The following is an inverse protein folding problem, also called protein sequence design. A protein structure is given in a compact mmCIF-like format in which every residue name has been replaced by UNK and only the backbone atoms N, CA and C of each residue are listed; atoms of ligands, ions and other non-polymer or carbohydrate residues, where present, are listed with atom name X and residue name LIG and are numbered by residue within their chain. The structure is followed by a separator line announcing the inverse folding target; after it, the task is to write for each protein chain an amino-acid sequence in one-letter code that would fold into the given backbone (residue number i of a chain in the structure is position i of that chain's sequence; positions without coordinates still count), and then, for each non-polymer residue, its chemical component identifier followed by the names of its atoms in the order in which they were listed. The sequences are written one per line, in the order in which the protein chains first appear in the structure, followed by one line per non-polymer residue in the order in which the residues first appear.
data_IF_827160436010
#
_entry.id   IF_827160436010
#
_cell.length_a   1.000
_cell.length_b   1.000
_cell.length_c   1.000
_cell.angle_alpha   90.00
_cell.angle_beta   90.00
_cell.angle_gamma   90.00
#
_symmetry.space_group_name_H-M   'P 1'
#
loop_
_entity.id
_entity.type
_entity.pdbx_description
1 polymer ?
#
# COMPACT_ATOMS: atom_id res chain seq x y z
N UNK A 1 -48.04 -13.36 -0.15
CA UNK A 1 -46.94 -13.23 0.44
C UNK A 1 -46.20 -14.56 0.47
N UNK A 2 -46.62 -15.92 0.19
CA UNK A 2 -46.09 -16.74 -0.01
C UNK A 2 -45.37 -17.19 -1.45
N UNK A 3 -46.20 -16.88 -2.06
CA UNK A 3 -45.58 -17.17 -4.05
C UNK A 3 -44.66 -16.50 -4.11
N UNK A 4 -43.90 -15.13 -3.61
CA UNK A 4 -42.66 -14.50 -4.09
C UNK A 4 -41.15 -14.67 -3.52
N UNK A 5 -41.68 -15.47 -2.42
CA UNK A 5 -39.99 -16.22 -1.80
C UNK A 5 -39.86 -17.42 -2.77
N UNK A 6 -40.36 -18.44 -3.54
CA UNK A 6 -40.07 -19.35 -3.88
C UNK A 6 -39.37 -19.45 -5.42
N UNK A 7 -38.96 -17.63 -5.26
CA UNK A 7 -38.61 -18.11 -6.79
C UNK A 7 -37.04 -17.37 -6.78
N UNK A 8 -36.35 -17.34 -5.05
CA UNK A 8 -34.33 -17.08 -5.23
C UNK A 8 -34.22 -17.94 -4.38
N UNK A 9 -34.42 -18.77 -4.91
CA UNK A 9 -33.34 -20.21 -4.49
C UNK A 9 -32.40 -20.64 -5.75
N UNK A 10 -31.89 -19.47 -6.43
CA UNK A 10 -30.55 -20.03 -7.25
C UNK A 10 -29.93 -20.84 -5.79
N UNK A 11 -29.88 -22.51 -6.64
CA UNK A 11 -28.87 -23.27 -5.46
C UNK A 11 -27.22 -22.12 -5.80
N UNK A 12 -27.01 -21.78 -4.77
CA UNK A 12 -25.49 -21.15 -4.99
C UNK A 12 -24.64 -22.74 -5.08
N UNK A 13 -24.05 -22.80 -5.97
CA UNK A 13 -22.96 -23.85 -5.24
C UNK A 13 -21.97 -23.95 -4.41
N UNK A 14 -21.60 -25.00 -3.92
CA UNK A 14 -21.38 -24.51 -2.83
C UNK A 14 -19.55 -25.52 -2.59
N UNK A 15 -18.55 -24.94 -2.53
CA UNK A 15 -17.31 -25.55 -2.83
C UNK A 15 -16.79 -26.36 -1.69
N UNK A 16 -16.38 -27.77 -1.98
CA UNK A 16 -15.76 -28.32 -1.12
C UNK A 16 -14.56 -28.86 -1.29
N UNK A 17 -14.43 -28.68 -2.52
CA UNK A 17 -12.87 -29.41 -3.10
C UNK A 17 -11.91 -28.59 -3.33
N UNK A 18 -10.78 -28.48 -2.85
CA UNK A 18 -9.90 -27.62 -3.33
C UNK A 18 -9.11 -27.02 -4.31
N UNK A 19 -9.21 -28.18 -5.30
CA UNK A 19 -9.66 -28.30 -6.97
C UNK A 19 -10.49 -27.11 -7.72
N UNK A 20 -11.50 -27.06 -6.26
CA UNK A 20 -12.38 -25.91 -7.41
C UNK A 20 -11.91 -24.35 -7.33
N UNK A 21 -10.59 -24.30 -6.83
CA UNK A 21 -9.98 -22.76 -6.82
C UNK A 21 -9.36 -23.01 -8.23
N UNK A 22 -9.37 -24.04 -9.02
CA UNK A 22 -8.28 -23.77 -10.12
C UNK A 22 -9.30 -23.22 -11.30
N UNK A 23 -8.26 -21.91 -12.07
CA UNK A 23 -6.95 -22.31 -12.29
C UNK A 23 -6.22 -21.43 -11.32
N UNK A 24 -4.98 -22.33 -11.01
CA UNK A 24 -3.83 -21.64 -9.84
C UNK A 24 -2.76 -20.57 -10.74
N UNK A 25 -3.22 -20.50 -11.81
CA UNK A 25 -2.04 -19.52 -12.45
C UNK A 25 -3.27 -19.45 -13.68
N UNK A 26 -3.20 -17.96 -14.77
CA UNK A 26 -3.59 -18.12 -15.82
C UNK A 26 -3.21 -18.36 -17.00
N UNK A 27 -4.07 -19.25 -17.86
CA UNK A 27 -3.38 -20.06 -19.01
C UNK A 27 -3.03 -18.53 -19.79
N UNK A 28 -2.41 -17.63 -20.32
CA UNK A 28 -2.43 -16.50 -21.24
C UNK A 28 -1.69 -16.72 -22.43
N UNK A 29 -1.87 -17.24 -23.29
CA UNK A 29 -1.47 -18.05 -24.26
C UNK A 29 -0.68 -16.67 -25.31
N UNK A 30 -1.58 -15.24 -25.27
CA UNK A 30 -0.55 -14.47 -25.75
C UNK A 30 0.79 -13.68 -25.19
N UNK A 31 0.64 -13.73 -23.91
CA UNK A 31 1.70 -13.67 -23.14
C UNK A 31 1.89 -12.17 -22.30
N UNK A 32 0.79 -11.79 -22.87
CA UNK A 32 0.36 -10.27 -22.10
C UNK A 32 0.67 -10.01 -20.73
N UNK A 33 0.64 -11.30 -19.56
CA UNK A 33 1.10 -11.45 -18.19
C UNK A 33 2.36 -10.81 -17.98
N UNK A 34 2.84 -11.74 -18.78
CA UNK A 34 4.12 -12.40 -19.00
C UNK A 34 4.82 -10.56 -18.96
N UNK A 35 4.67 -10.03 -20.10
CA UNK A 35 5.52 -8.71 -20.49
C UNK A 35 4.92 -7.60 -19.99
N UNK A 36 3.82 -7.39 -18.93
CA UNK A 36 3.76 -6.73 -18.33
C UNK A 36 4.25 -6.81 -16.57
N UNK A 37 4.47 -7.92 -16.22
CA UNK A 37 5.46 -8.17 -15.21
C UNK A 37 6.89 -7.97 -15.32
N UNK A 38 7.42 -8.14 -16.32
CA UNK A 38 8.48 -7.83 -17.29
C UNK A 38 8.90 -6.76 -17.06
N UNK A 39 8.08 -5.75 -17.61
CA UNK A 39 8.14 -4.11 -17.95
C UNK A 39 8.07 -3.64 -16.36
N UNK A 40 7.30 -4.69 -15.12
CA UNK A 40 6.77 -3.71 -13.91
C UNK A 40 8.42 -4.16 -13.10
N UNK A 41 9.09 -5.54 -13.08
CA UNK A 41 10.58 -5.38 -12.31
C UNK A 41 10.95 -4.10 -13.08
N UNK A 42 11.49 -4.24 -14.23
CA UNK A 42 12.55 -3.21 -14.72
C UNK A 42 12.09 -1.81 -14.46
N UNK A 43 10.82 -1.51 -14.56
CA UNK A 43 10.81 -0.27 -13.81
C UNK A 43 11.13 -0.20 -12.61
N UNK A 44 10.18 -0.95 -11.51
CA UNK A 44 10.68 -1.13 -10.44
C UNK A 44 12.15 -1.17 -9.94
N UNK A 45 12.88 -1.46 -10.70
CA UNK A 45 14.89 -1.14 -10.73
C UNK A 45 15.50 0.20 -10.87
N UNK A 46 14.54 0.44 -11.87
CA UNK A 46 15.02 1.98 -12.27
C UNK A 46 14.56 3.23 -11.14
N UNK A 47 13.22 2.34 -10.88
CA UNK A 47 12.46 3.66 -9.29
C UNK A 47 13.68 3.28 -7.98
N UNK A 48 14.13 2.03 -8.02
CA UNK A 48 15.15 1.97 -6.55
C UNK A 48 16.11 2.22 -7.10
N UNK A 49 16.79 2.58 -7.85
CA UNK A 49 17.76 3.24 -8.18
C UNK A 49 17.68 5.08 -8.11
N UNK A 50 17.09 5.24 -7.96
CA UNK A 50 16.43 6.74 -8.62
C UNK A 50 17.18 8.00 -7.63
N UNK A 51 17.67 8.75 -7.09
CA UNK A 51 18.42 9.90 -6.67
C UNK A 51 18.93 9.56 -5.34
N UNK A 52 19.26 10.14 -3.82
CA UNK A 52 19.91 10.06 -3.17
C UNK A 52 18.99 9.08 -2.02
N UNK A 53 19.67 7.82 -1.55
CA UNK A 53 19.34 7.36 -0.19
C UNK A 53 18.72 8.09 0.27
N UNK A 54 19.31 9.35 1.06
CA UNK A 54 18.24 9.75 1.77
C UNK A 54 17.08 10.74 1.70
N UNK A 55 17.36 10.96 0.60
CA UNK A 55 16.22 11.67 -0.22
C UNK A 55 14.78 10.55 -0.67
N UNK A 56 15.58 9.97 -0.95
CA UNK A 56 14.67 7.93 -1.07
C UNK A 56 13.87 8.09 -0.09
N UNK A 57 14.32 8.41 1.72
CA UNK A 57 13.92 7.77 2.42
C UNK A 57 12.67 8.75 3.33
N UNK A 58 13.08 10.15 3.10
CA UNK A 58 12.20 11.25 3.27
C UNK A 58 11.24 11.48 2.71
N UNK A 59 11.36 10.63 1.62
CA UNK A 59 10.21 10.61 0.26
C UNK A 59 9.10 9.33 1.06
N UNK A 60 10.06 8.27 1.70
CA UNK A 60 9.17 6.90 1.66
C UNK A 60 8.25 7.18 2.77
N UNK A 61 8.75 8.29 3.93
CA UNK A 61 8.07 8.66 5.36
C UNK A 61 7.34 9.65 4.93
N UNK A 62 7.24 10.25 3.95
CA UNK A 62 6.28 11.48 3.81
C UNK A 62 4.97 10.35 2.61
N UNK A 63 5.45 9.60 2.33
CA UNK A 63 4.26 8.74 1.21
C UNK A 63 3.62 7.90 2.37
N UNK A 64 3.97 7.41 4.23
CA UNK A 64 3.51 6.54 4.93
C UNK A 64 1.93 7.20 5.05
N UNK A 65 1.69 8.59 5.09
CA UNK A 65 0.11 9.19 5.56
C UNK A 65 -0.23 8.80 3.98
N UNK A 66 0.09 9.22 2.98
CA UNK A 66 -1.04 9.16 1.18
C UNK A 66 -1.36 7.87 1.70
N UNK A 67 -0.49 6.54 1.88
CA UNK A 67 -0.80 4.92 1.69
C UNK A 67 -1.83 5.01 2.46
N UNK A 68 -1.60 5.56 3.84
CA UNK A 68 -2.72 5.40 5.06
C UNK A 68 -4.26 5.63 4.33
N UNK A 69 -4.62 6.87 3.90
CA UNK A 69 -5.09 7.59 3.06
C UNK A 69 -5.84 6.65 2.07
N UNK A 70 -5.37 6.25 1.42
CA UNK A 70 -5.94 5.37 -0.03
C UNK A 70 -6.22 3.79 0.76
N UNK A 71 -5.56 3.39 1.44
CA UNK A 71 -5.78 2.12 2.54
C UNK A 71 -7.22 2.37 3.41
N UNK A 72 -7.39 3.43 3.79
CA UNK A 72 -8.83 3.93 4.37
C UNK A 72 -10.16 3.54 3.16
N UNK A 73 -9.92 4.38 1.68
CA UNK A 73 -10.28 4.24 0.89
C UNK A 73 -11.31 3.14 0.54
N UNK A 74 -9.47 2.20 0.75
CA UNK A 74 -10.04 0.29 0.00
C UNK A 74 -11.19 -0.60 1.16
N UNK A 75 -10.94 0.27 2.47
CA UNK A 75 -12.09 -0.43 3.13
C UNK A 75 -13.64 0.29 3.82
N UNK A 76 -13.60 1.78 2.97
CA UNK A 76 -14.52 2.00 3.49
C UNK A 76 -14.19 2.83 4.24
N UNK A 77 -13.53 3.22 5.07
CA UNK A 77 -13.15 4.28 6.00
C UNK A 77 -12.48 5.40 5.87
N UNK A 78 -13.22 5.92 4.81
CA UNK A 78 -12.88 7.10 4.25
C UNK A 78 -12.73 8.14 6.05
N UNK A 79 -10.91 8.39 5.64
CA UNK A 79 -10.48 9.13 6.36
C UNK A 79 -9.86 10.52 5.81
N UNK A 80 -9.87 11.48 5.65
CA UNK A 80 -9.51 12.59 4.88
C UNK A 80 -8.09 12.78 5.64
N UNK A 81 -7.41 13.43 4.29
CA UNK A 81 -5.48 13.41 4.14
C UNK A 81 -4.84 14.27 5.48
N UNK A 82 -5.76 15.44 5.92
CA UNK A 82 -6.03 16.08 7.66
C UNK A 82 -6.06 15.07 8.64
N UNK A 83 -7.38 14.29 8.74
CA UNK A 83 -7.36 13.21 9.81
C UNK A 83 -6.17 12.24 9.87
N UNK A 84 -5.75 11.55 8.56
CA UNK A 84 -4.42 10.73 8.22
C UNK A 84 -3.56 11.47 9.30
N UNK A 85 -3.24 12.51 8.63
CA UNK A 85 -1.84 13.49 8.88
C UNK A 85 -1.57 13.38 10.39
N UNK A 86 -2.85 14.49 11.05
CA UNK A 86 -2.49 14.49 12.28
C UNK A 86 -2.80 12.91 13.03
N UNK A 87 -3.15 11.76 12.83
CA UNK A 87 -2.71 11.06 13.30
C UNK A 87 -1.24 10.47 13.62
N UNK A 88 -0.47 10.61 12.53
CA UNK A 88 0.92 10.21 12.31
C UNK A 88 1.88 11.60 12.91
N UNK A 89 1.00 12.99 13.52
CA UNK A 89 1.83 13.81 14.33
C UNK A 89 1.52 13.38 15.72
N UNK A 90 0.23 12.27 16.11
CA UNK A 90 -0.11 11.80 17.13
C UNK A 90 -1.14 12.06 17.59
N UNK A 91 -1.82 12.91 16.97
CA UNK A 91 -3.26 13.44 17.20
C UNK A 91 -4.14 12.67 16.91
N UNK A 92 -4.94 12.12 17.97
CA UNK A 92 -6.59 11.09 18.01
C UNK A 92 -7.46 12.04 17.83
N UNK A 93 -8.57 12.18 16.83
CA UNK A 93 -9.13 12.66 16.81
C UNK A 93 -10.58 12.69 18.33
N UNK A 94 -11.35 13.14 18.38
CA UNK A 94 -12.43 13.51 19.69
C UNK A 94 -13.63 12.63 18.80
N UNK A 95 -13.91 12.73 18.07
CA UNK A 95 -14.78 11.53 17.03
C UNK A 95 -14.42 10.10 17.26
N UNK A 96 -15.34 9.43 18.05
CA UNK A 96 -14.98 7.55 18.38
C UNK A 96 -14.86 7.52 17.14
N UNK A 97 -15.81 7.18 16.11
CA UNK A 97 -16.12 6.98 14.78
C UNK A 97 -14.50 7.01 14.22
N UNK A 98 -14.06 7.96 13.76
CA UNK A 98 -12.79 8.51 13.01
C UNK A 98 -11.86 8.25 14.00
N UNK A 99 -11.46 8.28 15.29
CA UNK A 99 -10.48 7.57 16.32
C UNK A 99 -10.74 5.97 15.76
N UNK A 100 -11.57 5.04 15.75
CA UNK A 100 -11.56 3.81 15.35
C UNK A 100 -10.72 3.80 14.26
N UNK A 101 -11.23 4.35 13.04
CA UNK A 101 -10.58 4.15 11.81
C UNK A 101 -8.67 4.56 11.68
N UNK A 102 -8.70 5.42 12.58
CA UNK A 102 -7.38 6.25 12.76
C UNK A 102 -6.35 4.55 13.90
N UNK A 103 -7.19 4.34 14.90
CA UNK A 103 -6.28 2.91 14.66
C UNK A 103 -6.41 1.51 14.58
N UNK A 104 -7.31 1.84 13.39
CA UNK A 104 -7.12 0.35 12.71
C UNK A 104 -5.62 1.02 11.46
N UNK A 105 -5.74 2.16 11.25
CA UNK A 105 -4.77 2.12 10.40
C UNK A 105 -3.49 2.27 10.93
N UNK A 106 -3.06 2.50 12.51
CA UNK A 106 -2.26 2.03 13.59
C UNK A 106 -1.80 0.75 13.82
N UNK A 107 -2.76 -0.02 13.70
CA UNK A 107 -2.55 -1.33 14.07
C UNK A 107 -2.13 -2.40 12.52
N UNK A 108 -2.26 -1.86 11.70
CA UNK A 108 -2.04 -1.71 10.36
C UNK A 108 -0.46 -1.77 9.73
N UNK A 109 -0.16 -0.25 10.35
CA UNK A 109 1.38 -0.13 10.24
C UNK A 109 2.17 -0.58 11.43
N UNK A 110 1.91 -0.82 12.38
CA UNK A 110 2.73 -1.48 13.46
C UNK A 110 2.68 -2.77 12.68
N UNK A 111 1.79 -3.95 12.15
CA UNK A 111 1.80 -5.41 11.80
C UNK A 111 2.80 -5.29 10.28
N UNK A 112 2.73 -4.05 9.91
CA UNK A 112 3.34 -4.08 8.33
C UNK A 112 5.07 -3.94 8.73
N UNK A 113 5.57 -3.10 9.76
CA UNK A 113 6.31 -2.60 10.38
C UNK A 113 6.91 -4.17 10.35
N UNK A 114 6.45 -4.88 11.85
CA UNK A 114 6.83 -5.91 12.48
C UNK A 114 6.96 -7.04 11.41
N UNK A 115 6.23 -7.11 10.55
CA UNK A 115 6.42 -8.37 9.06
C UNK A 115 7.70 -7.68 8.18
N UNK A 116 7.88 -6.57 7.92
CA UNK A 116 8.77 -6.53 7.08
C UNK A 116 10.25 -6.68 8.25
N UNK A 117 10.68 -6.38 9.40
CA UNK A 117 11.61 -7.06 10.36
C UNK A 117 11.88 -8.59 10.26
N UNK A 118 10.47 -9.26 9.95
CA UNK A 118 10.76 -10.48 10.20
C UNK A 118 10.91 -11.34 8.94
N UNK A 119 10.58 -10.60 8.02
CA UNK A 119 11.07 -11.04 6.39
C UNK A 119 12.17 -10.51 5.99
N UNK A 120 13.15 -9.57 6.77
CA UNK A 120 14.55 -9.23 6.45
C UNK A 120 15.25 -10.11 7.22
N UNK A 121 14.47 -10.87 8.28
CA UNK A 121 15.69 -11.92 9.17
C UNK A 121 16.15 -12.99 8.23
N UNK A 122 17.03 -13.52 7.85
CA UNK A 122 17.92 -13.93 6.98
C UNK A 122 17.71 -15.50 7.39
N UNK A 123 17.02 -15.80 9.37
CA UNK A 123 16.80 -17.17 10.08
C UNK A 123 15.35 -17.53 10.07
N UNK A 124 14.33 -16.52 8.91
CA UNK A 124 13.60 -16.55 9.28
C UNK A 124 12.96 -17.81 8.13
N UNK A 125 12.10 -18.91 8.44
CA UNK A 125 11.63 -19.64 7.20
C UNK A 125 10.07 -19.37 7.09
N UNK A 126 9.63 -18.16 7.49
CA UNK A 126 8.05 -18.38 7.14
C UNK A 126 7.98 -17.47 5.78
N UNK A 127 7.19 -18.43 5.34
CA UNK A 127 6.72 -18.58 3.79
C UNK A 127 5.10 -17.48 3.67
N UNK A 128 5.12 -16.56 2.96
CA UNK A 128 3.88 -15.44 2.96
C UNK A 128 2.55 -16.58 2.44
N UNK A 129 2.97 -17.24 1.44
CA UNK A 129 1.59 -18.16 1.17
C UNK A 129 1.33 -19.33 2.13
N UNK A 130 1.88 -19.65 3.14
CA UNK A 130 1.69 -20.53 4.33
C UNK A 130 0.68 -20.10 5.10
N UNK A 131 -0.59 -21.34 5.42
CA UNK A 131 -1.62 -21.21 6.36
C UNK A 131 -1.12 -20.53 7.23
N UNK A 132 -0.32 -21.13 7.86
CA UNK A 132 0.38 -20.89 9.11
C UNK A 132 0.86 -19.36 9.57
N UNK A 133 1.58 -18.78 8.45
CA UNK A 133 1.83 -16.93 8.47
C UNK A 133 0.83 -16.39 7.96
N UNK A 134 -0.63 -17.04 7.52
CA UNK A 134 -1.67 -16.37 6.99
C UNK A 134 -2.46 -16.07 8.56
N UNK A 135 -2.72 -17.29 9.38
CA UNK A 135 -3.51 -17.09 10.39
C UNK A 135 -2.34 -16.23 11.83
N UNK A 136 -0.97 -16.37 11.65
CA UNK A 136 -0.32 -15.69 12.02
C UNK A 136 -0.65 -13.70 12.30
N UNK A 137 -0.92 -13.88 10.75
CA UNK A 137 -0.96 -12.16 10.09
C UNK A 137 -2.38 -11.98 11.05
N UNK A 138 -3.04 -12.70 10.46
CA UNK A 138 -4.62 -12.03 11.13
C UNK A 138 -4.67 -11.77 12.32
N UNK A 139 -3.99 -12.84 13.18
CA UNK A 139 -4.03 -12.90 14.78
C UNK A 139 -3.23 -11.21 15.14
N UNK A 140 -2.27 -11.38 14.61
CA UNK A 140 -1.25 -9.85 14.78
C UNK A 140 -2.12 -8.81 14.50
N UNK A 141 -2.69 -8.41 13.87
CA UNK A 141 -3.49 -7.57 13.54
C UNK A 141 -5.03 -7.33 14.28
N UNK A 142 -5.60 -8.50 14.68
CA UNK A 142 -6.82 -8.24 15.76
C UNK A 142 -5.67 -8.19 17.33
N UNK A 143 -4.67 -8.65 17.57
CA UNK A 143 -4.51 -8.71 18.87
C UNK A 143 -3.83 -6.98 19.37
N UNK A 144 -3.30 -6.50 18.12
CA UNK A 144 -2.56 -4.87 18.09
C UNK A 144 -3.80 -4.68 17.93
N UNK A 145 -4.84 -4.38 17.24
CA UNK A 145 -5.76 -3.52 17.24
C UNK A 145 -6.65 -3.65 18.65
N UNK A 146 -6.43 -4.37 19.29
CA UNK A 146 -7.03 -4.62 20.70
C UNK A 146 -6.79 -4.28 21.54
N UNK A 147 -4.89 -4.41 21.79
CA UNK A 147 -4.48 -3.86 22.53
C UNK A 147 -4.11 -1.88 22.71
N UNK A 148 -4.30 -1.40 20.76
CA UNK A 148 -4.04 -0.16 21.29
C UNK A 148 -6.18 0.35 21.24
N UNK A 149 -6.76 -0.24 20.87
CA UNK A 149 -7.88 -0.01 21.59
C UNK A 149 -8.10 -0.08 22.72
N UNK A 150 -7.70 -0.95 24.14
CA UNK A 150 -7.74 -1.02 25.06
C UNK A 150 -7.05 0.76 25.48
N UNK A 151 -5.83 1.06 25.39
CA UNK A 151 -5.48 2.33 25.43
C UNK A 151 -5.82 3.30 25.34
N UNK A 152 -6.96 3.55 24.33
CA UNK A 152 -7.96 4.25 24.49
C UNK A 152 -8.93 4.44 24.37
N UNK A 153 -9.35 3.66 25.26
CA UNK A 153 -10.77 3.45 26.07
C UNK A 153 -12.33 3.15 24.70
N UNK A 154 -11.35 2.05 23.74
CA UNK A 154 -12.66 1.48 22.63
C UNK A 154 -12.28 -0.25 22.92
N UNK A 155 -12.16 -0.97 23.78
CA UNK A 155 -12.32 -2.05 23.98
C UNK A 155 -13.53 -2.74 23.65
N UNK A 156 -15.08 -2.37 23.74
CA UNK A 156 -15.94 -3.24 23.39
C UNK A 156 -15.91 -3.10 21.72
N UNK A 157 -15.75 -2.18 21.32
CA UNK A 157 -15.73 -2.10 19.70
C UNK A 157 -14.62 -3.15 18.89
N UNK A 158 -13.64 -3.36 19.62
CA UNK A 158 -12.55 -3.83 18.91
C UNK A 158 -12.12 -5.32 19.12
N UNK A 159 -12.80 -5.91 20.59
CA UNK A 159 -12.44 -7.38 20.87
C UNK A 159 -12.75 -7.91 20.25
N UNK A 160 -11.76 -8.63 19.28
CA UNK A 160 -11.60 -9.44 18.27
C UNK A 160 -10.97 -10.64 18.70
N UNK A 161 -10.64 -10.86 20.07
CA UNK A 161 -9.47 -12.40 20.55
C UNK A 161 -9.73 -13.23 20.16
N UNK A 162 -10.94 -13.60 20.52
CA UNK A 162 -11.80 -14.61 20.02
C UNK A 162 -11.99 -15.64 19.23
N UNK A 163 -12.04 -14.44 17.83
CA UNK A 163 -11.62 -14.94 16.47
C UNK A 163 -10.32 -14.90 15.46
N UNK A 164 -9.23 -14.15 16.76
CA UNK A 164 -7.69 -14.07 16.12
C UNK A 164 -6.90 -14.98 15.47
N UNK A 165 -6.72 -15.18 14.52
CA UNK A 165 -5.77 -16.65 13.87
C UNK A 165 -7.04 -17.61 13.63
N UNK A 166 -8.17 -17.97 13.91
CA UNK A 166 -9.13 -18.71 13.46
C UNK A 166 -9.90 -18.87 12.32
N UNK A 167 -9.69 -19.56 11.72
CA UNK A 167 -11.15 -19.84 10.10
C UNK A 167 -12.39 -19.58 10.43
N UNK A 168 -13.02 -19.28 9.49
CA UNK A 168 -14.83 -18.97 9.71
C UNK A 168 -15.53 -19.79 9.94
N UNK A 169 -16.48 -20.19 10.82
CA UNK A 169 -17.65 -21.06 10.94
C UNK A 169 -18.98 -21.05 10.25
N UNK A 170 -18.99 -19.99 9.28
CA UNK A 170 -20.00 -20.34 8.42
C UNK A 170 -19.85 -20.04 7.42
N UNK A 171 -20.85 -20.22 6.20
CA UNK A 171 -20.67 -19.98 5.10
C UNK A 171 -20.49 -18.32 4.59
N UNK A 172 -19.87 -17.80 3.55
CA UNK A 172 -19.84 -16.50 3.37
C UNK A 172 -20.00 -15.90 1.57
N UNK A 173 -21.02 -15.32 1.33
CA UNK A 173 -21.20 -14.80 -0.50
C UNK A 173 -19.99 -14.15 -0.66
N UNK A 174 -19.34 -14.37 -1.75
CA UNK A 174 -18.03 -13.69 -2.61
C UNK A 174 -18.90 -13.03 -4.21
N UNK A 175 -19.21 -11.74 -4.62
CA UNK A 175 -19.90 -11.15 -4.97
C UNK A 175 -21.27 -11.77 -5.75
N UNK A 176 -21.45 -12.40 -6.45
CA UNK A 176 -22.56 -13.04 -7.37
C UNK A 176 -22.68 -14.61 -6.57
N UNK A 177 -21.88 -15.03 -6.03
CA UNK A 177 -21.44 -16.51 -5.80
C UNK A 177 -21.04 -16.52 -4.16
N UNK A 178 -20.63 -17.68 -3.98
CA UNK A 178 -19.76 -18.35 -2.81
C UNK A 178 -18.61 -18.51 -2.43
N UNK A 179 -18.17 -17.90 -1.39
CA UNK A 179 -16.71 -18.52 -1.00
C UNK A 179 -16.76 -20.12 -0.69
N UNK A 180 -15.44 -20.61 -0.36
CA UNK A 180 -15.80 -22.17 -0.33
C UNK A 180 -16.35 -22.52 1.13
N UNK A 181 -16.95 -23.83 0.99
CA UNK A 181 -17.70 -23.83 2.53
C UNK A 181 -16.59 -24.01 3.71
N UNK A 182 -16.91 -23.45 4.85
CA UNK A 182 -16.28 -23.03 5.94
C UNK A 182 -15.44 -24.49 6.50
N UNK A 183 -16.29 -25.38 6.60
CA UNK A 183 -15.82 -26.68 7.06
C UNK A 183 -14.77 -27.58 5.67
N UNK A 184 -13.78 -26.74 4.98
CA UNK A 184 -12.97 -27.17 3.37
C UNK A 184 -12.06 -26.40 3.43
N UNK A 185 -11.98 -25.18 4.75
CA UNK A 185 -11.20 -24.24 4.20
C UNK A 185 -9.73 -24.82 4.92
N UNK A 186 -9.64 -25.70 5.75
CA UNK A 186 -8.33 -26.32 5.91
C UNK A 186 -7.45 -26.45 4.85
N UNK A 187 -8.50 -27.53 3.90
CA UNK A 187 -8.17 -27.92 2.18
C UNK A 187 -7.76 -26.60 1.39
N UNK A 188 -8.59 -25.99 1.13
CA UNK A 188 -8.04 -24.81 0.75
C UNK A 188 -7.07 -24.02 1.12
N UNK A 189 -6.66 -23.70 2.15
CA UNK A 189 -5.96 -23.18 2.48
C UNK A 189 -4.50 -24.18 2.10
N UNK A 190 -4.55 -25.19 3.14
CA UNK A 190 -3.28 -25.92 2.21
C UNK A 190 -2.95 -26.45 0.48
N UNK A 191 -4.38 -25.99 -0.31
CA UNK A 191 -4.10 -25.95 -1.85
C UNK A 191 -3.13 -24.74 -2.18
N UNK A 192 -3.69 -23.56 -1.67
CA UNK A 192 -3.36 -21.98 -1.69
C UNK A 192 -1.61 -22.00 -0.89
N UNK A 193 -1.20 -22.95 0.16
CA UNK A 193 0.07 -22.88 0.03
C UNK A 193 0.57 -23.66 -1.01
N UNK A 194 0.30 -24.78 -1.59
CA UNK A 194 0.81 -25.75 -2.68
C UNK A 194 0.88 -24.81 -3.84
N UNK A 195 0.32 -24.09 -4.23
CA UNK A 195 0.10 -23.50 -5.46
C UNK A 195 0.90 -22.17 -5.36
N UNK A 196 1.00 -21.49 -4.29
CA UNK A 196 2.10 -19.89 -4.21
C UNK A 196 3.24 -20.15 -3.42
N UNK A 197 3.57 -20.72 -2.61
CA UNK A 197 4.91 -21.19 -2.04
C UNK A 197 5.68 -20.70 -3.30
N UNK A 198 6.42 -19.53 -2.91
CA UNK A 198 7.90 -19.45 -3.65
C UNK A 198 9.09 -20.23 -4.03
N UNK A 199 9.13 -21.23 -2.70
CA UNK A 199 9.63 -22.29 -2.82
C UNK A 199 9.69 -23.78 -3.76
N UNK A 200 8.15 -23.72 -4.21
CA UNK A 200 8.02 -24.22 -4.80
C UNK A 200 8.16 -25.11 -6.36
N UNK A 201 8.26 -25.78 -6.99
CA UNK A 201 9.17 -26.37 -8.16
C UNK A 201 8.23 -25.55 -9.50
N UNK A 202 7.60 -24.99 -9.72
CA UNK A 202 6.58 -24.10 -10.42
C UNK A 202 6.47 -22.75 -10.50
N UNK A 203 7.04 -22.35 -9.22
CA UNK A 203 7.35 -21.00 -8.90
C UNK A 203 8.77 -20.58 -8.95
N UNK A 204 9.87 -21.02 -9.19
CA UNK A 204 10.76 -20.47 -9.50
C UNK A 204 11.26 -19.49 -10.28
N UNK A 205 10.47 -19.03 -11.59
CA UNK A 205 10.82 -17.60 -12.40
C UNK A 205 10.04 -16.75 -11.59
N UNK A 206 10.92 -15.50 -10.93
CA UNK A 206 10.52 -14.62 -10.62
C UNK A 206 9.22 -13.82 -11.28
N UNK A 207 9.01 -13.83 -12.41
CA UNK A 207 7.95 -12.96 -13.32
C UNK A 207 7.10 -13.56 -12.95
N UNK A 208 6.92 -15.06 -12.84
CA UNK A 208 5.94 -16.04 -12.16
C UNK A 208 5.22 -15.76 -10.79
N UNK A 209 6.85 -15.36 -9.90
CA UNK A 209 6.20 -15.15 -8.69
C UNK A 209 5.26 -13.86 -8.22
N UNK A 210 6.07 -12.34 -9.40
CA UNK A 210 4.88 -11.62 -9.70
C UNK A 210 3.46 -11.29 -9.89
N UNK A 211 3.19 -12.45 -10.65
CA UNK A 211 2.31 -12.93 -11.18
C UNK A 211 1.16 -13.50 -10.13
N UNK A 212 1.88 -14.41 -9.42
CA UNK A 212 1.23 -15.30 -8.18
C UNK A 212 0.71 -14.14 -7.17
N UNK A 213 1.91 -12.91 -6.99
CA UNK A 213 1.32 -12.07 -5.86
C UNK A 213 -0.41 -11.70 -6.34
N UNK A 214 -0.83 -11.09 -7.37
CA UNK A 214 -2.29 -10.72 -8.25
C UNK A 214 -3.18 -12.46 -8.17
N UNK A 215 -2.77 -13.51 -8.06
CA UNK A 215 -3.69 -14.49 -8.53
C UNK A 215 -4.35 -14.50 -6.78
N UNK A 216 -2.56 -14.72 -6.23
CA UNK A 216 -3.00 -15.34 -4.79
C UNK A 216 -3.91 -14.30 -4.53
N UNK A 217 -3.55 -13.31 -4.31
CA UNK A 217 -4.35 -12.11 -3.72
C UNK A 217 -5.89 -12.13 -3.70
N UNK A 218 -6.22 -12.50 -5.49
CA UNK A 218 -7.36 -12.67 -5.99
C UNK A 218 -8.40 -14.28 -5.06
N UNK A 219 -7.49 -14.85 -5.03
CA UNK A 219 -7.70 -16.12 -4.94
C UNK A 219 -7.84 -16.09 -3.32
N UNK A 220 -6.95 -15.41 -2.47
CA UNK A 220 -7.26 -15.51 -0.49
C UNK A 220 -8.51 -14.53 -0.48
N UNK A 221 -9.22 -13.84 -1.46
CA UNK A 221 -10.13 -12.75 -0.93
C UNK A 221 -11.45 -13.55 -1.11
N UNK A 222 -11.57 -14.53 -2.76
CA UNK A 222 -12.21 -15.51 -2.84
C UNK A 222 -12.82 -16.66 -1.73
N UNK A 223 -11.32 -17.12 -0.92
CA UNK A 223 -11.62 -17.77 0.25
C UNK A 223 -12.13 -17.60 1.32
N UNK A 224 -12.04 -16.26 1.46
CA UNK A 224 -12.46 -15.68 2.59
C UNK A 224 -12.01 -16.43 3.92
N UNK A 225 -11.07 -16.78 4.29
CA UNK A 225 -10.41 -17.69 5.73
C UNK A 225 -11.04 -17.51 6.64
N UNK A 226 -10.95 -16.36 7.12
CA UNK A 226 -11.34 -16.00 8.46
C UNK A 226 -12.74 -15.10 8.80
N UNK A 227 -13.78 -14.99 9.61
CA UNK A 227 -14.13 -14.11 10.41
C UNK A 227 -14.59 -12.81 9.62
N UNK A 228 -13.88 -12.37 9.76
CA UNK A 228 -13.78 -10.15 9.59
C UNK A 228 -12.39 -10.41 9.10
N UNK A 229 -11.80 -9.09 8.37
CA UNK A 229 -10.81 -8.64 7.81
C UNK A 229 -9.94 -9.38 6.94
N UNK A 230 -11.11 -9.92 5.96
CA UNK A 230 -10.06 -11.08 5.06
C UNK A 230 -9.35 -10.00 4.12
N UNK A 231 -10.15 -8.80 3.52
CA UNK A 231 -9.79 -7.54 2.76
C UNK A 231 -8.56 -6.92 3.17
N UNK A 232 -8.54 -6.69 4.68
CA UNK A 232 -7.24 -6.12 4.97
C UNK A 232 -6.15 -7.00 5.12
N UNK A 233 -6.58 -8.12 5.47
CA UNK A 233 -5.00 -9.48 5.38
C UNK A 233 -4.99 -9.86 4.05
N UNK A 234 -6.10 -10.04 3.17
CA UNK A 234 -5.11 -9.99 1.58
C UNK A 234 -4.16 -9.03 0.84
N UNK A 235 -4.44 -7.70 1.71
CA UNK A 235 -4.09 -6.76 1.27
C UNK A 235 -2.61 -6.57 1.92
N UNK A 236 -2.93 -6.96 3.56
CA UNK A 236 -1.21 -6.79 4.33
C UNK A 236 -0.39 -8.24 3.79
N UNK A 237 -0.65 -9.30 2.91
CA UNK A 237 -0.32 -10.25 2.48
C UNK A 237 0.22 -10.07 0.97
N UNK A 238 -0.34 -9.47 0.23
CA UNK A 238 0.13 -8.67 -0.93
C UNK A 238 1.46 -7.77 -0.91
N UNK A 239 1.38 -6.99 0.58
CA UNK A 239 2.60 -6.35 0.61
C UNK A 239 3.07 -7.31 1.45
N UNK A 240 3.00 -8.23 2.15
CA UNK A 240 4.19 -8.83 2.07
C UNK A 240 4.96 -9.72 1.22
N UNK A 241 4.06 -9.77 0.21
CA UNK A 241 4.85 -10.84 -1.08
C UNK A 241 5.49 -9.70 -1.61
N UNK A 242 4.96 -8.65 -1.66
CA UNK A 242 5.67 -7.17 -2.54
C UNK A 242 7.03 -7.00 -1.80
N UNK A 243 6.89 -6.79 -0.58
CA UNK A 243 8.28 -7.22 0.39
C UNK A 243 9.16 -8.31 -0.16
N UNK A 244 8.42 -9.29 0.51
CA UNK A 244 9.51 -10.67 0.21
C UNK A 244 10.25 -10.89 -1.34
N UNK A 245 9.26 -10.48 -2.75
CA UNK A 245 10.40 -10.28 -3.58
C UNK A 245 10.99 -9.31 -4.03
N UNK A 246 11.72 -8.22 -3.43
CA UNK A 246 12.28 -7.08 -3.21
C UNK A 246 11.26 -6.21 -4.15
N UNK A 247 10.45 -6.01 -4.48
CA UNK A 247 9.63 -4.86 -5.69
C UNK A 247 9.29 -3.57 -5.02
N UNK A 248 9.54 -3.38 -4.09
CA UNK A 248 9.32 -1.69 -3.57
C UNK A 248 10.27 -1.53 -2.06
N UNK A 249 11.51 -2.31 -2.08
CA UNK A 249 12.78 -1.73 -1.23
C UNK A 249 12.70 -0.28 -0.89
N UNK A 250 12.49 0.70 -1.61
CA UNK A 250 12.65 1.81 -1.43
C UNK A 250 11.60 2.35 -0.75
N UNK A 251 10.59 1.93 -0.18
CA UNK A 251 8.97 1.99 -0.68
C UNK A 251 8.46 3.18 -0.80
N UNK A 252 8.40 3.67 -2.58
CA UNK A 252 8.71 5.02 -3.54
C UNK A 252 7.46 4.62 -4.11
N UNK A 253 6.33 3.76 -4.27
CA UNK A 253 5.19 3.39 -4.81
C UNK A 253 4.31 2.49 -3.77
N UNK A 254 2.99 2.60 -4.30
CA UNK A 254 1.90 2.08 -3.19
C UNK A 254 0.69 1.47 -4.34
N UNK A 255 0.56 0.45 -4.28
CA UNK A 255 -0.20 -0.71 -4.59
C UNK A 255 -1.64 -0.06 -4.54
N UNK A 256 -1.86 -0.36 -3.22
CA UNK A 256 -2.86 0.25 -2.59
C UNK A 256 -3.57 1.48 -2.97
N UNK A 257 -2.55 2.51 -3.24
CA UNK A 257 -2.86 3.77 -3.94
C UNK A 257 -3.78 3.47 -5.60
N UNK A 258 -2.98 2.35 -6.20
CA UNK A 258 -3.49 2.13 -7.56
C UNK A 258 -5.26 2.18 -7.23
N UNK A 259 -5.12 1.12 -6.56
CA UNK A 259 -6.52 -0.16 -6.41
C UNK A 259 -7.30 0.90 -5.70
N UNK A 260 -7.31 1.73 -5.07
CA UNK A 260 -8.43 2.93 -4.34
C UNK A 260 -8.93 3.56 -5.67
N UNK A 261 -7.84 3.98 -6.25
CA UNK A 261 -8.22 5.03 -7.53
C UNK A 261 -9.14 4.63 -8.22
N UNK A 262 -8.92 3.15 -8.68
CA UNK A 262 -9.79 2.37 -9.74
C UNK A 262 -10.70 1.60 -8.54
N UNK A 263 -11.06 1.84 -7.24
CA UNK A 263 -11.93 0.58 -6.69
C UNK A 263 -12.87 0.09 -7.19
N UNK A 264 -13.79 0.58 -8.09
CA UNK A 264 -14.88 0.06 -8.19
C UNK A 264 -14.42 -0.63 -9.96
N UNK A 265 -13.28 -0.16 -10.65
CA UNK A 265 -13.10 -1.78 -11.67
C UNK A 265 -12.49 -2.86 -10.60
N UNK A 266 -11.82 -2.53 -9.52
CA UNK A 266 -10.70 -3.62 -8.78
C UNK A 266 -11.73 -4.62 -8.64
N UNK A 267 -12.91 -4.11 -7.75
CA UNK A 267 -14.20 -4.44 -7.04
C UNK A 267 -14.59 -5.69 -7.96
N UNK A 268 -15.19 -5.10 -9.56
CA UNK A 268 -15.29 -6.11 -10.39
C UNK A 268 -14.69 -7.47 -11.18
N UNK A 269 -13.55 -6.64 -11.33
CA UNK A 269 -12.34 -7.61 -11.97
C UNK A 269 -12.53 -8.87 -10.78
N UNK A 270 -11.94 -8.60 -9.49
CA UNK A 270 -11.83 -9.43 -8.27
C UNK A 270 -12.95 -10.63 -8.37
N UNK A 271 -14.45 -10.22 -8.29
CA UNK A 271 -15.73 -10.57 -8.16
C UNK A 271 -15.62 -11.62 -9.84
N UNK A 272 -15.69 -10.71 -10.69
CA UNK A 272 -15.74 -11.64 -12.06
C UNK A 272 -14.29 -13.06 -12.13
N UNK A 273 -13.52 -13.04 -11.42
CA UNK A 273 -12.50 -14.01 -10.93
C UNK A 273 -12.73 -14.54 -10.57
N UNK A 274 -13.79 -14.80 -9.80
CA UNK A 274 -14.13 -16.10 -8.85
C UNK A 274 -15.50 -16.47 -9.27
N UNK A 275 -15.86 -15.97 -10.57
CA UNK A 275 -17.14 -16.58 -11.11
C UNK A 275 -16.89 -18.26 -12.20
N UNK A 276 -17.63 -19.29 -12.21
CA UNK A 276 -17.61 -19.77 -13.14
C UNK A 276 -16.93 -19.87 -14.29
N UNK A 277 -15.88 -21.10 -14.84
CA UNK A 277 -15.76 -21.07 -16.19
C UNK A 277 -16.96 -20.96 -16.93
N UNK A 278 -16.57 -20.13 -18.33
CA UNK A 278 -17.92 -19.69 -19.24
C UNK A 278 -18.25 -20.75 -19.99
N UNK A 279 -17.23 -21.45 -20.66
CA UNK A 279 -17.64 -22.60 -21.25
C UNK A 279 -16.22 -23.84 -21.09
N UNK A 280 -16.41 -24.73 -21.96
CA UNK A 280 -15.17 -25.62 -21.80
C UNK A 280 -13.65 -24.98 -22.69
N UNK A 281 -13.83 -24.04 -23.42
CA UNK A 281 -12.60 -22.97 -23.86
C UNK A 281 -12.16 -21.92 -22.70
N UNK A 282 -12.73 -22.31 -21.93
CA UNK A 282 -12.35 -20.95 -21.14
C UNK A 282 -11.35 -21.90 -20.08
N UNK A 283 -10.34 -22.11 -20.24
CA UNK A 283 -9.52 -23.17 -19.52
C UNK A 283 -9.56 -24.42 -18.72
N UNK A 284 -8.71 -25.02 -17.77
CA UNK A 284 -9.05 -26.11 -17.27
C UNK A 284 -9.38 -25.49 -15.61
N UNK A 285 -10.25 -26.59 -15.14
CA UNK A 285 -10.69 -26.00 -13.59
C UNK A 285 -12.08 -25.65 -13.88
N UNK A 286 -12.64 -24.86 -12.14
CA UNK A 286 -13.55 -24.76 -12.13
C UNK A 286 -14.12 -23.18 -12.85
N UNK A 287 -13.20 -22.44 -12.08
CA UNK A 287 -13.45 -20.88 -12.08
C UNK A 287 -13.03 -20.21 -13.54
N UNK A 288 -13.31 -19.48 -14.14
CA UNK A 288 -13.11 -18.84 -15.28
C UNK A 288 -11.37 -18.36 -14.95
N UNK A 289 -11.01 -18.64 -16.64
CA UNK A 289 -9.80 -18.08 -16.82
C UNK A 289 -9.28 -16.94 -17.69
N UNK A 290 -10.80 -16.40 -18.38
CA UNK A 290 -10.55 -15.66 -19.28
C UNK A 290 -10.90 -14.38 -18.13
N UNK A 291 -11.43 -14.19 -17.10
CA UNK A 291 -11.52 -13.23 -15.75
C UNK A 291 -10.23 -13.38 -14.83
N UNK A 292 -9.95 -14.52 -14.77
CA UNK A 292 -8.45 -14.78 -13.70
C UNK A 292 -7.48 -13.46 -15.14
N UNK A 293 -7.34 -13.75 -16.14
CA UNK A 293 -6.06 -12.94 -17.06
C UNK A 293 -6.81 -11.74 -16.93
N UNK A 294 -7.87 -11.17 -17.73
CA UNK A 294 -8.44 -10.04 -16.92
C UNK A 294 -8.35 -9.04 -16.15
N UNK A 295 -8.36 -9.61 -14.73
CA UNK A 295 -8.00 -9.54 -13.34
C UNK A 295 -6.14 -9.09 -13.22
N UNK A 296 -5.28 -10.28 -13.73
CA UNK A 296 -4.15 -9.93 -13.34
C UNK A 296 -3.69 -9.08 -14.30
N UNK A 297 -4.15 -8.70 -15.62
CA UNK A 297 -3.75 -7.55 -16.28
C UNK A 297 -4.36 -6.46 -15.64
N UNK A 298 -5.07 -6.11 -15.56
CA UNK A 298 -5.83 -4.87 -14.32
C UNK A 298 -4.80 -5.10 -13.65
N UNK A 299 -4.43 -5.79 -12.94
CA UNK A 299 -3.39 -5.34 -11.72
C UNK A 299 -1.81 -5.38 -11.44
N UNK A 300 -1.82 -6.14 -12.58
CA UNK A 300 -0.17 -5.59 -13.14
C UNK A 300 -0.18 -4.21 -13.38
N UNK A 301 -1.04 -3.81 -14.87
CA UNK A 301 -1.48 -2.37 -15.52
C UNK A 301 -1.45 -1.23 -13.83
N UNK A 302 -1.96 -1.42 -12.79
CA UNK A 302 -2.37 -0.66 -11.96
C UNK A 302 -1.11 -0.61 -10.92
N UNK A 303 -0.16 -1.60 -11.02
CA UNK A 303 0.97 -1.54 -10.38
C UNK A 303 2.03 -0.91 -11.26
N UNK A 304 2.18 -0.84 -12.19
CA UNK A 304 3.13 -0.33 -13.46
C UNK A 304 3.27 0.69 -13.71
N UNK A 305 1.34 0.88 -13.41
CA UNK A 305 0.44 3.03 -13.50
C UNK A 305 1.41 3.39 -12.29
N UNK A 306 1.24 3.08 -10.84
CA UNK A 306 1.82 3.57 -9.89
C UNK A 306 3.53 3.50 -9.92
N UNK A 307 4.13 2.63 -10.45
CA UNK A 307 5.73 2.57 -10.66
C UNK A 307 5.98 3.99 -11.54
N UNK A 308 5.41 3.80 -12.39
CA UNK A 308 5.43 4.66 -13.97
C UNK A 308 5.40 6.44 -13.26
N UNK A 309 4.40 6.66 -12.61
CA UNK A 309 3.99 7.82 -12.20
C UNK A 309 5.02 8.54 -11.13
N UNK A 310 5.80 7.24 -9.91
CA UNK A 310 6.53 7.80 -9.16
C UNK A 310 7.87 8.39 -10.58
N UNK A 311 8.10 7.40 -10.73
CA UNK A 311 9.58 7.54 -11.85
C UNK A 311 9.19 8.93 -12.32
N UNK A 312 8.15 9.72 -12.72
CA UNK A 312 7.65 10.83 -13.97
C UNK A 312 7.83 11.93 -12.56
N UNK A 313 7.37 11.46 -11.54
CA UNK A 313 7.30 12.56 -10.27
C UNK A 313 8.38 12.68 -9.25
N UNK A 314 9.60 11.64 -9.61
CA UNK A 314 10.61 11.99 -8.54
C UNK A 314 11.49 12.35 -9.84
N UNK A 315 11.56 12.98 -11.38
CA UNK A 315 12.53 13.20 -11.59
C UNK A 315 13.29 14.23 -11.55
N UNK A 316 14.40 13.90 -11.82
CA UNK A 316 15.29 14.89 -11.09
C UNK A 316 15.24 16.31 -11.27
N UNK A 317 15.00 16.57 -12.96
CA UNK A 317 15.24 17.60 -13.54
C UNK A 317 13.60 18.33 -12.99
N UNK A 318 12.79 17.62 -13.08
CA UNK A 318 10.89 17.88 -13.08
C UNK A 318 10.79 18.20 -11.41
N UNK A 319 11.61 17.31 -10.24
CA UNK A 319 11.77 17.99 -8.94
C UNK A 319 12.22 19.05 -8.32
N UNK A 320 13.39 19.49 -9.12
CA UNK A 320 14.53 20.71 -8.93
C UNK A 320 13.33 21.74 -9.70
N UNK A 321 12.91 21.73 -10.57
CA UNK A 321 12.11 22.69 -10.96
C UNK A 321 10.75 23.38 -10.59
N UNK A 322 9.74 21.78 -9.73
CA UNK A 322 8.95 22.47 -8.90
C UNK A 322 9.25 23.19 -7.59
N UNK A 323 10.57 22.45 -6.86
CA UNK A 323 11.20 22.94 -5.80
C UNK A 323 11.42 24.53 -6.18
N UNK A 324 11.76 25.22 -7.28
CA UNK A 324 11.79 26.81 -7.80
C UNK A 324 10.99 26.98 -7.64
N UNK A 325 9.88 26.68 -8.32
CA UNK A 325 8.19 27.24 -8.65
C UNK A 325 7.51 27.33 -6.77
N UNK A 326 7.70 26.36 -6.71
CA UNK A 326 7.42 26.58 -4.97
C UNK A 326 8.16 27.67 -4.17
N UNK A 327 9.25 27.90 -4.25
CA UNK A 327 9.47 28.61 -3.30
C UNK A 327 9.36 30.10 -4.06
N UNK A 328 9.40 30.12 -5.67
CA UNK A 328 9.09 31.97 -6.28
C UNK A 328 7.41 31.83 -5.59
N UNK A 329 6.86 31.35 -5.54
CA UNK A 329 5.55 31.30 -5.03
C UNK A 329 5.55 31.31 -3.45
N UNK A 330 6.41 31.01 -2.86
CA UNK A 330 6.01 31.32 -0.94
C UNK A 330 6.59 32.76 -1.06
N UNK A 331 7.90 33.06 -1.89
CA UNK A 331 8.37 34.14 -1.95
C UNK A 331 7.34 35.52 -2.28
N UNK A 332 6.70 35.29 -3.32
CA UNK A 332 5.78 36.22 -3.69
C UNK A 332 4.39 36.10 -3.04
N UNK A 333 4.09 35.72 -2.02
CA UNK A 333 3.68 35.69 -0.96
C UNK A 333 4.02 36.18 0.89
N UNK A 334 5.32 36.40 0.29
CA UNK A 334 6.51 37.27 1.53
C UNK A 334 6.78 35.95 2.39
N UNK A 335 6.42 34.74 2.44
CA UNK A 335 6.14 33.91 3.08
C UNK A 335 7.45 33.15 3.09
N UNK A 336 8.68 33.33 2.30
CA UNK A 336 9.62 32.91 2.35
C UNK A 336 11.08 33.46 2.00
N UNK A 337 11.94 33.34 1.60
CA UNK A 337 13.15 34.12 1.03
C UNK A 337 13.70 33.42 0.00
N UNK A 338 14.17 33.98 -0.87
CA UNK A 338 14.85 33.19 -2.29
C UNK A 338 15.75 32.44 -2.61
N UNK A 339 17.02 32.79 -1.68
CA UNK A 339 17.95 32.43 -1.12
C UNK A 339 17.15 30.50 -1.06
N UNK A 340 16.09 30.12 -0.25
CA UNK A 340 15.71 28.85 0.20
C UNK A 340 15.93 28.29 -0.64
N UNK A 341 15.40 28.78 -2.23
CA UNK A 341 15.51 27.81 -3.52
C UNK A 341 17.02 27.19 -3.49
N UNK A 342 17.96 27.68 -3.51
CA UNK A 342 19.02 26.67 -3.65
C UNK A 342 19.26 26.21 -2.52
N UNK A 343 19.12 26.19 -1.16
CA UNK A 343 19.22 25.16 -0.14
C UNK A 343 18.46 24.01 -0.15
N UNK A 344 17.01 24.28 -0.45
CA UNK A 344 16.31 23.20 -0.61
C UNK A 344 16.50 22.34 -1.77
N UNK A 345 16.71 22.71 -3.22
CA UNK A 345 17.43 22.25 -4.09
C UNK A 345 18.70 21.21 -3.90
N UNK A 346 19.35 21.82 -3.66
CA UNK A 346 20.93 21.00 -2.76
C UNK A 346 20.99 20.02 -1.87
N UNK A 347 19.95 20.05 -1.17
CA UNK A 347 19.35 19.14 0.13
C UNK A 347 18.35 18.10 -0.38
N UNK A 348 17.59 18.42 -1.17
CA UNK A 348 16.97 17.51 -2.21
C UNK A 348 17.76 16.33 -2.62
N UNK A 349 19.20 17.17 -3.63
CA UNK A 349 19.42 16.07 -4.63
C UNK A 349 20.79 15.59 -3.71
N UNK A 350 21.13 15.70 -2.39
CA UNK A 350 22.27 15.51 -1.66
C UNK A 350 21.54 14.47 -0.30
N UNK A 351 20.38 14.67 -0.51
CA UNK A 351 19.84 14.16 0.77
C UNK A 351 19.94 15.21 2.60
N UNK A 352 21.09 15.73 2.76
CA UNK A 352 21.47 16.23 3.42
C UNK A 352 22.49 17.65 2.93
N UNK A 353 23.07 18.34 4.05
CA UNK A 353 23.90 19.44 3.92
C UNK A 353 24.12 19.89 5.20
N UNK A 354 25.49 19.94 5.52
CA UNK A 354 26.23 20.52 6.24
C UNK A 354 26.23 22.47 6.66
N UNK A 355 25.88 22.93 8.03
CA UNK A 355 25.57 24.18 8.02
C UNK A 355 26.77 25.43 6.89
N UNK A 356 28.28 24.77 6.71
CA UNK A 356 29.22 25.36 6.45
C UNK A 356 28.78 25.58 4.83
N UNK A 357 28.32 24.45 4.66
CA UNK A 357 27.81 24.11 3.00
C UNK A 357 27.00 25.14 2.66
N UNK A 358 25.82 25.09 3.50
CA UNK A 358 24.64 25.94 3.58
C UNK A 358 24.91 27.30 3.28
N UNK A 359 26.05 27.95 3.80
CA UNK A 359 26.67 29.45 4.14
C UNK A 359 27.17 29.47 2.47
N UNK A 360 27.53 28.42 2.24
CA UNK A 360 28.29 29.08 0.76
C UNK A 360 27.15 28.64 -0.66
N UNK A 361 26.71 27.99 -0.09
CA UNK A 361 25.38 27.55 -1.59
C UNK A 361 24.74 28.98 -1.47
N UNK A 362 23.72 29.53 -0.36
CA UNK A 362 22.74 30.35 -0.25
C UNK A 362 23.75 32.07 -0.41
N UNK A 363 24.98 32.04 -0.19
CA UNK A 363 25.76 33.05 -0.30
C UNK A 363 25.66 34.10 0.99
N UNK A 364 25.20 33.57 2.03
CA UNK A 364 24.92 34.38 3.33
C UNK A 364 25.62 34.41 4.45
N UNK A 365 25.60 35.14 5.30
CA UNK A 365 26.39 35.92 6.88
C UNK A 365 25.68 34.61 7.55
N UNK A 366 25.82 34.06 9.02
CA UNK A 366 25.73 32.74 9.81
C UNK A 366 24.12 33.31 10.34
N UNK A 367 24.24 34.66 10.38
CA UNK A 367 22.95 35.37 11.03
C UNK A 367 21.52 34.93 9.87
N UNK A 368 22.10 35.57 8.79
CA UNK A 368 20.74 35.32 7.60
C UNK A 368 20.67 34.00 7.29
N UNK A 369 21.74 32.61 6.73
CA UNK A 369 21.36 31.60 7.27
C UNK A 369 20.49 30.73 8.55
N UNK A 370 20.63 31.55 9.49
CA UNK A 370 19.90 31.09 10.54
C UNK A 370 18.30 31.33 10.67
N UNK A 371 18.37 32.87 9.59
CA UNK A 371 17.03 33.28 10.04
C UNK A 371 16.41 32.34 8.82
N UNK A 372 17.07 32.20 7.44
CA UNK A 372 16.37 30.85 6.34
C UNK A 372 16.09 29.90 7.17
N UNK A 373 17.03 29.16 7.51
CA UNK A 373 17.00 27.53 8.10
C UNK A 373 15.67 27.48 9.13
N UNK A 374 16.29 28.31 10.18
CA UNK A 374 14.51 28.16 11.46
C UNK A 374 13.33 28.41 10.74
N UNK A 375 13.40 29.47 9.59
CA UNK A 375 11.93 29.44 8.74
C UNK A 375 11.35 27.89 8.26
N UNK A 376 12.69 27.50 7.34
CA UNK A 376 12.45 26.33 6.45
C UNK A 376 12.24 25.02 7.68
N UNK A 377 12.80 25.15 9.00
CA UNK A 377 12.41 23.79 9.76
C UNK A 377 10.91 24.34 10.46
N UNK A 378 10.74 25.54 10.52
CA UNK A 378 9.24 25.59 11.21
C UNK A 378 8.37 25.32 10.41
N UNK A 379 8.65 25.86 8.86
CA UNK A 379 7.67 25.20 7.29
C UNK A 379 7.94 23.23 7.58
N UNK A 380 8.22 22.69 8.56
CA UNK A 380 8.81 21.42 8.34
C UNK A 380 9.19 20.70 7.48
N UNK A 381 10.12 21.81 6.18
CA UNK A 381 10.50 21.69 5.05
C UNK A 381 12.29 20.96 5.36
N UNK A 382 12.48 21.45 6.74
CA UNK A 382 14.33 20.65 6.98
C UNK A 382 14.13 19.68 8.38
N UNK A 383 15.05 19.15 8.86
CA UNK A 383 15.40 18.76 9.81
C UNK A 383 16.53 18.82 10.29
N UNK A 384 16.74 19.56 11.34
CA UNK A 384 18.44 19.83 11.88
C UNK A 384 18.45 18.94 12.81
N UNK A 385 19.68 18.41 12.32
CA UNK A 385 20.42 17.57 13.33
C UNK A 385 22.26 17.39 13.67
N UNK A 386 22.25 17.41 14.75
CA UNK A 386 23.97 17.47 14.79
C UNK A 386 25.18 15.86 15.20
N UNK A 387 26.04 15.77 13.79
CA UNK A 387 26.04 15.08 13.90
C UNK A 387 27.63 15.46 13.76
N UNK A 388 28.35 15.14 15.14
CA UNK A 388 29.68 15.27 15.49
C UNK A 388 29.62 16.94 16.07
N UNK A 389 30.53 17.59 15.46
CA UNK A 389 30.50 18.99 15.85
C UNK A 389 29.75 20.02 14.64
N UNK A 390 29.48 19.07 13.66
CA UNK A 390 28.53 20.01 12.71
C UNK A 390 26.76 19.66 12.26
N UNK A 391 26.21 21.07 12.34
CA UNK A 391 24.58 20.86 12.19
C UNK A 391 24.42 20.59 10.76
N UNK A 392 23.65 19.46 10.38
CA UNK A 392 23.27 18.92 9.13
C UNK A 392 21.70 19.67 9.29
N UNK A 393 21.42 19.85 7.94
CA UNK A 393 20.36 19.86 7.80
C UNK A 393 19.66 18.95 6.69
N UNK A 394 18.70 17.60 6.68
CA UNK A 394 18.14 16.47 6.03
C UNK A 394 16.67 17.46 5.49
N UNK A 395 16.43 16.97 4.40
CA UNK A 395 14.95 17.63 3.56
C UNK A 395 14.20 16.55 4.37
N UNK A 396 12.89 17.58 4.21
CA UNK A 396 11.68 16.82 5.11
C UNK A 396 10.70 17.44 4.07
N UNK A 397 9.63 16.39 4.10
CA UNK A 397 8.71 16.45 3.02
C UNK A 397 7.38 16.83 3.89
N UNK A 398 6.87 17.95 4.28
CA UNK A 398 5.28 17.99 4.98
C UNK A 398 4.08 17.71 4.21
N UNK A 399 3.09 17.01 4.68
CA UNK A 399 2.09 17.01 3.59
C UNK A 399 1.39 18.31 2.61
N UNK A 400 1.07 19.63 3.46
CA UNK A 400 0.67 20.65 2.71
C UNK A 400 2.02 20.90 1.47
N UNK A 401 2.95 20.24 1.07
CA UNK A 401 3.35 20.61 -0.15
C UNK A 401 3.02 19.49 -1.32
N UNK A 402 2.74 18.89 -1.05
CA UNK A 402 2.25 17.54 -1.44
C UNK A 402 1.39 17.99 -3.20
N UNK A 403 0.50 18.91 -3.41
CA UNK A 403 0.07 19.65 -4.64
C UNK A 403 1.47 20.37 -5.69
N UNK A 404 2.00 20.83 -4.84
CA UNK A 404 3.42 21.76 -5.64
C UNK A 404 4.36 21.26 -6.55
N UNK A 405 5.00 20.27 -4.85
CA UNK A 405 6.02 18.56 -5.31
C UNK A 405 5.64 17.59 -6.23
N UNK A 406 4.56 17.02 -5.34
CA UNK A 406 4.41 15.67 -5.59
C UNK A 406 2.68 15.69 -6.75
N UNK A 407 2.26 16.58 -7.28
CA UNK A 407 1.37 16.60 -8.11
C UNK A 407 0.66 15.36 -8.65
N UNK A 408 -0.88 15.07 -8.64
CA UNK A 408 -1.49 14.08 -8.88
C UNK A 408 -1.54 13.18 -7.65
N UNK A 409 -0.48 13.48 -6.81
CA UNK A 409 -0.67 12.38 -5.73
C UNK A 409 -2.00 12.15 -4.96
N UNK A 410 -2.87 12.80 -4.55
CA UNK A 410 -4.26 12.97 -4.50
C UNK A 410 -5.17 13.52 -5.39
N UNK A 411 -6.70 13.03 -5.21
CA UNK A 411 -7.50 13.57 -6.16
C UNK A 411 -7.34 14.98 -6.31
N UNK A 412 -7.72 15.56 -7.53
CA UNK A 412 -7.25 16.94 -7.73
C UNK A 412 -7.97 18.15 -6.87
N UNK A 413 -9.88 18.08 -6.94
CA UNK A 413 -10.26 18.65 -5.88
C UNK A 413 -9.50 18.66 -4.33
N UNK A 414 -8.99 17.45 -3.70
CA UNK A 414 -8.11 17.70 -2.55
C UNK A 414 -7.01 18.06 -2.71
N UNK A 415 -6.15 18.44 -3.67
CA UNK A 415 -4.92 19.28 -3.78
C UNK A 415 -5.28 20.58 -3.98
N UNK A 416 -6.51 21.00 -4.49
CA UNK A 416 -6.92 22.55 -4.79
C UNK A 416 -6.84 22.44 -3.68
N UNK A 417 -8.14 22.36 -2.33
CA UNK A 417 -7.85 22.57 -1.08
C UNK A 417 -7.01 22.42 -0.43
N UNK A 418 -5.61 21.61 -0.84
CA UNK A 418 -4.64 21.72 0.07
C UNK A 418 -3.37 23.32 -0.33
N UNK A 419 -3.54 23.28 -1.84
CA UNK A 419 -3.46 24.53 -1.95
C UNK A 419 -3.64 26.05 -1.34
N UNK A 420 -5.24 26.02 -0.99
CA UNK A 420 -5.64 26.94 -0.27
C UNK A 420 -4.94 27.27 0.96
N UNK A 421 -4.24 26.18 1.43
CA UNK A 421 -3.55 26.10 3.00
C UNK A 421 -2.18 26.52 2.93
N UNK A 422 -1.87 27.01 1.62
CA UNK A 422 -0.43 27.25 1.60
C UNK A 422 -0.15 28.37 1.36
#
# INVERSE_FOLDING_TARGET
METYLCRMSKQMDLYIAPEAMEPFFPDDAAGTIETLATELLEKIAALNAIGNPITRDAIRQFLVPVEGYYKGILHDENLLPDEVQDFFDGKLSADAPTRLKQLKLEAEQQVLKNLRLILDNPENDDIPASAGFLKKLHKDYLKTLTTIGEQHELTTEVNTSKIAGLYRETDVAFGQGMSPYFGSLPFFMSEFENAYDPGAKANKSKIRRIVNIAVAHQRLLWIQPFASENDRIARLYAEACIHFENLNNAGLWSLSRGLARNKSTFIEKLHNAGLKRINAMDGRGNLSNKYLIEFCIFYLNTALGQVKFMLRTLETENMVKRIGNFVDLMVSREKMRTEAKYLLTDVFLKGKISKPDAMRITATSDKTLKLITDDLIGKKLLIAKKEGILMQYYVNYPMVVAPLLFPGLFPADMEIEMMDKI
#
